data_IF_369221698701
#
_entry.id   IF_369221698701
#
_cell.length_a   1.000
_cell.length_b   1.000
_cell.length_c   1.000
_cell.angle_alpha   90.00
_cell.angle_beta   90.00
_cell.angle_gamma   90.00
#
_symmetry.space_group_name_H-M   'P 1'
#
loop_
_entity.id
_entity.type
_entity.pdbx_description
1 polymer ?
#
# COMPACT_ATOMS: atom_id res chain seq x y z
N UNK A 1 -24.94 29.67 18.45
CA UNK A 1 -24.25 28.03 18.72
C UNK A 1 -24.41 27.37 17.04
N UNK A 2 -25.24 28.16 15.78
CA UNK A 2 -25.20 27.71 14.51
C UNK A 2 -23.70 27.74 14.10
N UNK A 3 -23.30 29.41 14.00
CA UNK A 3 -21.94 29.29 13.26
C UNK A 3 -20.78 29.02 13.70
N UNK A 4 -20.20 28.38 15.14
CA UNK A 4 -19.72 27.64 15.11
C UNK A 4 -19.21 26.30 14.96
N UNK A 5 -20.30 25.94 14.33
CA UNK A 5 -20.47 24.56 13.45
C UNK A 5 -20.25 24.93 12.29
N UNK A 6 -20.16 25.50 11.79
CA UNK A 6 -20.10 26.22 9.96
C UNK A 6 -18.23 26.57 9.99
N UNK A 7 -17.83 27.15 11.04
CA UNK A 7 -16.61 27.45 11.23
C UNK A 7 -15.44 26.25 11.17
N UNK A 8 -15.77 25.21 12.00
CA UNK A 8 -15.43 24.16 12.14
C UNK A 8 -15.72 23.44 11.00
N UNK A 9 -16.99 23.26 9.97
CA UNK A 9 -16.73 22.86 9.75
C UNK A 9 -15.93 22.69 8.12
N UNK A 10 -15.86 24.67 7.52
CA UNK A 10 -15.02 24.74 6.99
C UNK A 10 -13.20 24.91 7.11
N UNK A 11 -12.74 24.78 7.81
CA UNK A 11 -11.61 24.55 8.57
C UNK A 11 -11.32 23.19 8.34
N UNK A 12 -12.29 21.90 8.87
CA UNK A 12 -12.03 20.60 8.34
C UNK A 12 -11.72 20.63 6.90
N UNK A 13 -12.63 21.23 6.15
CA UNK A 13 -12.79 21.02 4.69
C UNK A 13 -11.59 21.67 3.70
N UNK A 14 -11.06 22.89 4.49
CA UNK A 14 -9.90 23.22 4.26
C UNK A 14 -8.44 22.67 4.66
N UNK A 15 -8.36 22.27 5.89
CA UNK A 15 -7.14 21.17 5.94
C UNK A 15 -7.06 20.10 5.27
N UNK A 16 -8.21 19.53 4.65
CA UNK A 16 -8.62 18.21 4.07
C UNK A 16 -8.46 18.23 2.53
N UNK A 17 -8.61 19.62 2.24
CA UNK A 17 -7.90 19.88 0.82
C UNK A 17 -7.17 20.61 0.95
N UNK A 18 -6.27 21.09 1.30
CA UNK A 18 -4.80 21.22 1.77
C UNK A 18 -3.83 20.50 1.88
N UNK A 19 -3.98 19.45 1.92
CA UNK A 19 -3.43 18.49 1.69
C UNK A 19 -3.80 17.48 0.81
N UNK A 20 -4.87 17.32 0.28
CA UNK A 20 -5.39 17.38 -0.96
C UNK A 20 -4.77 17.75 -2.46
N UNK A 21 -4.38 19.53 -2.20
CA UNK A 21 -3.56 19.98 -2.77
C UNK A 21 -1.59 19.70 -3.25
N UNK A 22 -1.77 19.28 -1.95
CA UNK A 22 0.06 19.30 -1.68
C UNK A 22 0.62 17.91 -1.98
N UNK A 23 0.12 16.44 -1.74
CA UNK A 23 0.33 15.46 -1.95
C UNK A 23 -0.31 14.61 -3.40
N UNK A 24 0.53 14.14 -4.10
CA UNK A 24 0.75 13.63 -5.24
C UNK A 24 -0.54 12.49 -5.69
N UNK A 25 -1.22 11.85 -4.31
CA UNK A 25 -2.20 11.21 -4.47
C UNK A 25 -2.68 11.19 -3.34
N UNK A 26 -3.89 10.64 -3.24
CA UNK A 26 -4.93 10.53 -2.22
C UNK A 26 -4.29 9.57 -1.03
N UNK A 27 -4.92 10.12 0.14
CA UNK A 27 -4.88 9.37 1.59
C UNK A 27 -5.75 8.29 1.58
N UNK A 28 -5.72 7.48 2.33
CA UNK A 28 -6.67 6.49 2.60
C UNK A 28 -6.02 5.03 2.76
N UNK A 29 -7.03 4.23 1.68
CA UNK A 29 -6.63 2.85 1.77
C UNK A 29 -6.72 1.99 0.24
N UNK A 30 -5.85 1.50 0.02
CA UNK A 30 -5.25 0.67 -0.98
C UNK A 30 -5.17 -0.69 -1.53
N UNK A 31 -5.34 -1.20 -2.32
CA UNK A 31 -5.10 -2.48 -2.86
C UNK A 31 -4.03 -2.75 -3.70
N UNK A 32 -3.23 -3.73 -3.54
CA UNK A 32 -2.21 -3.70 -4.71
C UNK A 32 -2.50 -4.55 -5.78
N UNK A 33 -2.59 -4.07 -6.67
CA UNK A 33 -2.73 -5.01 -8.30
C UNK A 33 -2.20 -6.52 -8.12
N UNK A 34 -3.16 -7.06 -8.20
CA UNK A 34 -2.07 -8.52 -8.27
C UNK A 34 -2.07 -9.37 -9.41
N UNK A 35 -2.82 -8.55 -10.58
CA UNK A 35 -2.65 -8.80 -12.18
C UNK A 35 -1.03 -8.28 -12.57
N UNK A 36 -1.18 -7.07 -12.28
CA UNK A 36 0.33 -6.18 -12.63
C UNK A 36 1.13 -6.77 -12.27
N UNK A 37 1.27 -6.95 -10.54
CA UNK A 37 1.96 -7.59 -9.81
C UNK A 37 2.88 -9.18 -10.86
N UNK A 38 1.93 -10.07 -11.14
CA UNK A 38 1.68 -10.98 -11.75
C UNK A 38 2.58 -10.98 -13.21
N UNK A 39 2.22 -9.82 -13.90
CA UNK A 39 3.26 -9.70 -15.31
C UNK A 39 4.55 -9.46 -14.68
N UNK A 40 4.66 -8.29 -13.70
CA UNK A 40 5.76 -7.98 -13.86
C UNK A 40 6.72 -8.77 -13.04
N UNK A 41 5.97 -9.96 -12.52
CA UNK A 41 6.53 -11.20 -11.74
C UNK A 41 7.04 -12.39 -13.31
N UNK A 42 6.11 -12.35 -14.62
CA UNK A 42 6.48 -13.41 -15.79
C UNK A 42 7.57 -12.90 -16.31
N UNK A 43 7.20 -11.50 -16.77
CA UNK A 43 8.71 -10.62 -17.08
C UNK A 43 9.83 -11.30 -16.67
N UNK A 44 9.84 -11.32 -15.60
CA UNK A 44 11.37 -11.55 -14.48
C UNK A 44 11.58 -12.68 -14.52
N UNK A 45 10.88 -13.88 -14.99
CA UNK A 45 10.75 -15.35 -15.30
C UNK A 45 11.32 -15.88 -16.99
N UNK A 46 10.76 -15.07 -17.71
CA UNK A 46 11.13 -14.96 -19.34
C UNK A 46 12.26 -14.51 -19.46
N UNK A 47 12.79 -13.51 -18.79
CA UNK A 47 14.20 -12.76 -19.21
C UNK A 47 15.33 -14.06 -18.64
N UNK A 48 14.89 -14.87 -18.25
CA UNK A 48 16.32 -15.67 -17.19
C UNK A 48 16.57 -16.99 -17.08
N UNK A 49 15.03 -18.07 -17.58
CA UNK A 49 15.61 -19.33 -17.34
C UNK A 49 15.14 -20.54 -18.41
N UNK A 50 15.90 -21.62 -19.10
CA UNK A 50 14.99 -23.06 -19.72
C UNK A 50 14.77 -23.68 -18.49
N UNK A 51 15.00 -23.75 -17.69
CA UNK A 51 15.16 -24.90 -16.43
C UNK A 51 14.07 -25.29 -16.23
N UNK A 52 13.36 -26.40 -16.33
CA UNK A 52 12.13 -26.63 -15.62
C UNK A 52 11.97 -26.62 -14.46
N UNK A 53 13.13 -27.07 -13.22
CA UNK A 53 13.01 -27.38 -11.96
C UNK A 53 13.19 -26.03 -11.39
N UNK A 54 13.55 -24.61 -12.14
CA UNK A 54 13.67 -23.30 -11.52
C UNK A 54 11.79 -23.01 -11.95
N UNK A 55 12.18 -23.19 -13.28
CA UNK A 55 10.44 -22.59 -13.41
C UNK A 55 8.82 -22.97 -12.09
N UNK A 56 9.19 -24.55 -12.04
CA UNK A 56 8.34 -24.65 -10.84
C UNK A 56 8.56 -24.10 -9.86
N UNK A 57 9.86 -23.83 -9.32
CA UNK A 57 9.75 -22.94 -7.74
C UNK A 57 9.33 -21.68 -7.87
N UNK A 58 9.93 -20.95 -9.26
CA UNK A 58 9.33 -19.77 -9.34
C UNK A 58 8.02 -19.46 -9.83
N UNK A 59 7.24 -20.48 -10.26
CA UNK A 59 5.63 -20.70 -9.83
C UNK A 59 4.85 -20.67 -8.54
N UNK A 60 5.59 -21.83 -7.41
CA UNK A 60 5.10 -21.48 -6.58
C UNK A 60 5.94 -20.35 -5.91
N UNK A 61 6.65 -19.27 -5.88
CA UNK A 61 6.93 -17.90 -5.05
C UNK A 61 6.03 -17.26 -5.96
N UNK A 62 5.68 -17.14 -7.03
CA UNK A 62 4.54 -16.48 -7.98
C UNK A 62 3.27 -16.89 -6.81
N UNK A 63 2.58 -17.82 -6.88
CA UNK A 63 1.42 -18.25 -5.51
C UNK A 63 1.58 -17.63 -4.41
N UNK A 64 2.69 -18.07 -4.02
CA UNK A 64 2.89 -17.90 -2.75
C UNK A 64 2.81 -15.68 -2.57
N UNK A 65 3.17 -15.17 -3.27
CA UNK A 65 3.84 -13.48 -3.55
C UNK A 65 2.14 -13.05 -4.07
N UNK A 66 1.55 -13.89 -4.59
CA UNK A 66 0.21 -13.31 -4.91
C UNK A 66 -1.03 -13.52 -3.73
N UNK A 67 -1.07 -14.49 -3.46
CA UNK A 67 -1.57 -14.70 -1.86
C UNK A 67 -1.42 -13.82 -0.84
N UNK A 68 -0.22 -13.21 -0.53
CA UNK A 68 0.45 -12.24 -0.08
C UNK A 68 -0.58 -10.74 -0.12
N UNK A 69 -0.32 -10.66 -1.53
CA UNK A 69 -1.24 -9.40 -1.96
C UNK A 69 -2.14 -8.99 -1.81
N UNK A 70 -2.96 -10.23 -2.36
CA UNK A 70 -4.47 -10.29 -2.11
C UNK A 70 -4.73 -10.12 -0.92
N UNK A 71 -3.88 -10.66 -0.02
CA UNK A 71 -4.34 -10.14 1.67
C UNK A 71 -3.69 -9.07 2.36
N UNK A 72 -3.18 -8.12 1.49
CA UNK A 72 -2.90 -7.01 1.89
C UNK A 72 -3.90 -5.61 1.64
N UNK A 73 -4.00 -4.91 2.45
CA UNK A 73 -4.37 -3.30 2.83
C UNK A 73 -3.48 -2.76 3.02
N UNK A 74 -3.42 -1.82 2.26
CA UNK A 74 -2.39 -0.44 2.36
C UNK A 74 -2.77 0.80 2.86
N UNK A 75 -2.59 0.99 4.28
CA UNK A 75 -3.32 2.28 4.55
C UNK A 75 -1.86 3.54 4.88
N UNK A 76 -2.64 4.07 3.67
CA UNK A 76 -1.71 5.70 3.70
C UNK A 76 -2.25 7.06 4.79
N UNK A 77 -1.39 7.60 5.52
CA UNK A 77 -1.98 8.21 6.25
C UNK A 77 -0.65 9.75 6.40
N UNK A 78 -1.11 10.84 6.61
CA UNK A 78 -0.11 11.96 6.43
C UNK A 78 1.29 11.74 7.07
N UNK A 79 1.09 11.31 8.07
CA UNK A 79 2.39 10.90 9.15
C UNK A 79 3.10 9.39 9.00
N UNK A 80 2.42 7.62 8.38
CA UNK A 80 2.40 6.96 8.35
C UNK A 80 1.35 5.91 7.51
N UNK A 81 2.27 4.94 7.43
CA UNK A 81 1.84 3.64 6.32
C UNK A 81 1.67 2.46 6.93
N UNK A 82 0.72 1.82 6.95
CA UNK A 82 0.18 0.76 7.68
C UNK A 82 0.04 -0.47 6.59
N UNK A 83 0.35 -1.26 6.97
CA UNK A 83 0.39 -2.99 5.98
C UNK A 83 -0.92 -3.62 6.78
N UNK A 84 -2.42 -3.72 6.41
CA UNK A 84 -3.07 -5.00 7.03
C UNK A 84 -2.96 -6.14 6.43
N UNK A 85 -2.40 -6.97 7.22
CA UNK A 85 -2.11 -8.29 6.54
C UNK A 85 -2.77 -9.16 6.98
N UNK A 86 -3.64 -10.31 6.14
CA UNK A 86 -4.61 -11.56 6.88
C UNK A 86 -3.67 -12.55 7.39
N UNK A 87 -2.77 -13.10 7.64
CA UNK A 87 -1.90 -13.80 8.00
C UNK A 87 -0.72 -13.67 9.16
N UNK A 88 -0.15 -12.35 8.66
CA UNK A 88 0.80 -11.88 9.20
C UNK A 88 0.63 -10.45 10.10
N UNK A 89 1.54 -10.35 11.24
CA UNK A 89 1.36 -9.00 11.62
C UNK A 89 1.32 -7.88 11.14
N UNK A 90 0.68 -6.93 11.27
CA UNK A 90 0.30 -5.59 10.84
C UNK A 90 1.45 -5.14 11.11
N UNK A 91 2.11 -4.26 10.37
CA UNK A 91 3.48 -3.46 10.35
C UNK A 91 3.06 -2.06 9.77
N UNK A 92 3.69 -1.01 10.33
CA UNK A 92 3.74 0.14 10.37
C UNK A 92 4.95 1.06 10.38
N UNK A 93 4.69 1.66 10.00
CA UNK A 93 5.86 2.92 9.18
C UNK A 93 5.27 4.22 9.09
N UNK A 94 6.52 5.05 10.45
CA UNK A 94 5.89 6.28 10.56
C UNK A 94 7.32 7.16 10.03
N UNK A 95 6.60 8.46 9.60
CA UNK A 95 8.02 9.34 8.84
C UNK A 95 6.90 10.35 8.15
N UNK A 96 7.16 11.04 7.47
CA UNK A 96 6.74 12.18 6.87
C UNK A 96 6.88 12.23 5.19
N UNK A 97 5.96 12.45 4.15
CA UNK A 97 5.46 12.80 2.91
C UNK A 97 6.77 14.10 2.75
N UNK A 98 7.32 13.94 1.57
CA UNK A 98 8.18 14.89 1.10
C UNK A 98 7.94 14.74 -0.25
N UNK A 99 7.47 16.45 -1.21
CA UNK A 99 7.42 16.22 -2.45
C UNK A 99 8.59 16.03 -3.00
N UNK A 100 8.73 15.26 -4.10
CA UNK A 100 10.09 15.45 -5.27
C UNK A 100 9.53 16.15 -6.51
N UNK A 101 8.05 15.88 -7.41
CA UNK A 101 7.99 16.49 -8.45
C UNK A 101 6.52 16.75 -8.20
N UNK A 102 5.67 16.83 -9.73
CA UNK A 102 3.99 17.33 -9.26
C UNK A 102 3.60 16.53 -9.68
N UNK A 103 4.28 15.23 -9.78
CA UNK A 103 3.82 13.66 -9.92
C UNK A 103 4.01 12.11 -9.19
N UNK A 104 4.53 12.83 -7.86
CA UNK A 104 5.75 11.63 -6.92
C UNK A 104 6.03 12.66 -6.17
N UNK A 105 6.12 11.54 -4.79
CA UNK A 105 6.05 11.92 -3.37
C UNK A 105 6.98 10.66 -2.59
N UNK A 106 8.10 11.12 -1.79
CA UNK A 106 8.52 10.34 -1.44
C UNK A 106 8.03 10.73 0.29
N UNK A 107 8.16 9.06 0.57
CA UNK A 107 7.84 8.80 2.42
C UNK A 107 9.37 8.52 3.03
N UNK A 108 9.57 9.30 3.64
CA UNK A 108 10.70 9.50 4.61
C UNK A 108 10.63 8.64 6.30
N UNK A 109 11.05 8.04 6.33
CA UNK A 109 10.59 7.03 7.32
C UNK A 109 11.35 7.65 8.55
N UNK A 110 10.93 8.13 10.12
CA UNK A 110 11.46 9.05 10.93
C UNK A 110 13.07 8.17 11.57
N UNK A 111 12.59 6.83 11.76
CA UNK A 111 13.94 6.74 12.84
C UNK A 111 14.60 5.05 12.16
N UNK A 112 14.13 4.42 11.41
CA UNK A 112 14.45 3.11 10.84
C UNK A 112 15.98 3.57 10.33
N UNK A 113 17.31 3.69 10.90
CA UNK A 113 18.22 3.58 10.34
C UNK A 113 18.78 2.52 9.39
N UNK A 114 18.50 0.91 9.94
CA UNK A 114 18.51 -0.02 9.03
C UNK A 114 18.10 -0.44 7.81
N UNK A 115 17.18 0.30 7.44
CA UNK A 115 16.45 0.21 6.32
C UNK A 115 15.96 1.61 5.89
N UNK A 116 17.26 2.39 5.22
CA UNK A 116 17.14 3.21 4.09
C UNK A 116 16.75 2.81 2.46
N UNK A 117 15.16 2.53 2.78
CA UNK A 117 14.88 2.33 1.36
C UNK A 117 13.60 3.48 0.71
N UNK A 118 14.34 3.99 0.17
CA UNK A 118 13.42 5.13 -0.01
C UNK A 118 12.22 4.90 -0.78
N UNK A 119 11.08 4.93 -0.23
CA UNK A 119 9.75 4.74 -0.82
C UNK A 119 9.04 6.05 -1.58
N UNK A 120 9.32 6.00 -2.64
CA UNK A 120 8.70 6.56 -3.55
C UNK A 120 7.43 6.07 -4.06
N UNK A 121 6.05 7.11 -3.93
CA UNK A 121 5.07 6.98 -4.78
C UNK A 121 4.79 7.90 -6.09
N UNK A 122 4.40 7.41 -7.16
CA UNK A 122 4.40 7.94 -8.41
C UNK A 122 2.80 7.84 -8.21
N UNK A 123 1.84 9.10 -8.74
CA UNK A 123 0.84 9.22 -9.14
C UNK A 123 0.98 8.50 -10.71
N UNK A 124 -0.19 7.36 -10.97
CA UNK A 124 -0.52 7.18 -12.36
C UNK A 124 -1.81 7.37 -12.98
N UNK A 125 -2.47 8.19 -12.44
CA UNK A 125 -4.16 8.18 -12.26
C UNK A 125 -4.89 9.08 -10.78
N UNK A 126 -5.87 8.94 -10.75
CA UNK A 126 -6.66 9.59 -10.11
C UNK A 126 -7.14 8.23 -8.79
N UNK A 127 -7.50 7.01 -9.69
CA UNK A 127 -7.53 5.61 -8.94
C UNK A 127 -6.34 4.83 -9.06
N UNK A 128 -4.96 5.33 -9.32
CA UNK A 128 -3.76 4.09 -9.30
C UNK A 128 -2.63 5.12 -8.82
N UNK A 129 -1.49 4.17 -8.14
CA UNK A 129 -0.16 5.07 -8.16
C UNK A 129 0.63 3.94 -7.64
N UNK A 130 1.80 4.24 -8.27
CA UNK A 130 2.93 3.21 -8.34
C UNK A 130 4.02 3.45 -7.07
N UNK A 131 3.90 2.81 -6.65
CA UNK A 131 4.71 2.56 -5.09
C UNK A 131 5.83 1.58 -5.36
N UNK A 132 6.79 2.22 -5.12
CA UNK A 132 8.47 1.89 -4.99
C UNK A 132 8.96 2.03 -4.20
N UNK A 133 9.49 0.34 -3.42
CA UNK A 133 10.60 -0.01 -2.14
C UNK A 133 11.66 -0.41 -2.66
N UNK A 134 12.66 0.18 -2.73
CA UNK A 134 14.11 -0.70 -2.97
C UNK A 134 13.80 -0.91 -4.56
N UNK A 135 13.94 -2.32 -4.84
CA UNK A 135 13.70 -3.08 -6.03
C UNK A 135 12.60 -3.41 -6.51
N UNK A 136 11.74 -3.11 -5.76
CA UNK A 136 10.23 -4.05 -5.43
C UNK A 136 9.26 -2.63 -5.76
N UNK A 137 8.61 -2.77 -7.15
CA UNK A 137 7.53 -2.08 -7.36
C UNK A 137 6.21 -2.49 -7.90
N UNK A 138 5.24 -2.03 -7.21
CA UNK A 138 4.07 -2.16 -6.97
C UNK A 138 2.54 -1.36 -7.93
N UNK A 139 1.60 -1.75 -8.09
CA UNK A 139 1.00 -0.64 -8.23
C UNK A 139 -0.47 -0.84 -7.60
N UNK A 140 -0.61 0.15 -6.33
CA UNK A 140 -1.79 0.18 -5.92
C UNK A 140 -2.63 1.08 -6.61
N UNK A 141 -4.48 0.12 -6.81
CA UNK A 141 -5.30 0.72 -6.58
C UNK A 141 -6.35 1.55 -5.22
N UNK A 142 -6.72 2.33 -5.64
CA UNK A 142 -8.00 3.27 -4.78
C UNK A 142 -9.07 1.85 -4.10
N UNK A 143 -8.85 1.91 -2.57
CA UNK A 143 -10.37 1.23 -2.42
C UNK A 143 -11.03 2.27 -1.78
N UNK A 144 -12.55 1.92 -1.91
CA UNK A 144 -13.35 1.89 -1.00
C UNK A 144 -13.06 2.06 0.56
N UNK A 145 -13.64 2.79 1.47
CA UNK A 145 -13.20 2.66 3.22
C UNK A 145 -14.03 1.64 3.92
N UNK A 146 -15.27 1.26 3.18
CA UNK A 146 -16.27 0.67 3.69
C UNK A 146 -15.42 -1.11 3.35
N UNK A 147 -15.40 -1.07 1.96
CA UNK A 147 -14.98 -2.01 1.02
C UNK A 147 -13.31 -2.49 2.28
N UNK A 148 -12.59 -1.53 2.41
CA UNK A 148 -10.95 -1.96 3.04
C UNK A 148 -11.28 -2.22 4.58
N UNK A 149 -12.26 -1.63 5.37
CA UNK A 149 -12.27 -2.43 6.63
C UNK A 149 -12.93 -3.20 6.50
N UNK A 150 -14.06 -3.36 6.10
CA UNK A 150 -14.63 -4.65 5.55
C UNK A 150 -13.62 -6.39 5.50
N UNK A 151 -12.97 -5.83 4.58
CA UNK A 151 -11.71 -7.00 4.29
C UNK A 151 -10.48 -6.97 5.63
N UNK A 152 -10.09 -5.94 6.00
CA UNK A 152 -9.45 -5.77 7.38
C UNK A 152 -10.19 -6.86 8.62
N UNK A 153 -11.56 -6.56 8.63
CA UNK A 153 -11.90 -7.53 9.41
C UNK A 153 -11.90 -8.78 9.38
N UNK A 154 -12.03 -9.21 7.49
CA UNK A 154 -12.05 -10.93 7.31
C UNK A 154 -10.81 -11.32 7.66
N UNK A 155 -9.40 -10.57 7.25
CA UNK A 155 -8.09 -10.38 7.72
C UNK A 155 -8.09 -11.28 9.29
N UNK A 156 -8.44 -10.34 10.11
CA UNK A 156 -8.76 -10.53 11.45
C UNK A 156 -8.79 -12.04 12.04
N UNK A 157 -10.24 -12.10 11.51
CA UNK A 157 -10.66 -13.46 11.73
C UNK A 157 -9.97 -14.52 11.22
N UNK A 158 -9.61 -14.51 10.30
CA UNK A 158 -8.75 -15.65 9.63
C UNK A 158 -7.06 -15.65 10.56
N UNK A 159 -6.68 -14.92 11.12
CA UNK A 159 -5.45 -15.05 11.69
C UNK A 159 -5.87 -15.41 13.50
N UNK A 160 -7.17 -15.23 13.44
CA UNK A 160 -7.68 -15.76 14.97
C UNK A 160 -7.95 -17.15 14.62
N UNK A 161 -8.55 -17.92 13.81
CA UNK A 161 -8.57 -19.20 13.47
C UNK A 161 -7.28 -19.73 13.54
N UNK A 162 -6.61 -19.05 12.91
CA UNK A 162 -4.88 -19.96 12.70
C UNK A 162 -4.05 -20.14 14.15
N UNK A 163 -4.68 -19.28 14.67
CA UNK A 163 -3.81 -19.24 16.00
C UNK A 163 -4.46 -20.27 17.08
N UNK A 164 -5.44 -20.47 17.18
CA UNK A 164 -6.58 -21.35 18.21
C UNK A 164 -6.19 -22.97 17.38
N UNK A 165 -5.95 -22.94 16.01
CA UNK A 165 -5.06 -24.33 15.35
C UNK A 165 -3.93 -24.76 15.89
N UNK A 166 -3.37 -24.20 16.61
CA UNK A 166 -1.87 -24.12 17.13
C UNK A 166 -1.55 -24.14 18.56
#
# INVERSE_FOLDING_TARGET
MKSTVLIFMILIITKTAMFANEENFSLGYWTIDAKKYGEHFDKKMNTKNSDEKKKKIFAKYKAIGLKYIKLTVVEIRESKIHFHQGDVKKSTTVGSFVKVKSDSSEFKPNVDKKKRLNILFKKNDDQSVTYTRGNAVYVLTKMDEEAAKKRIAEFKVMRDKKSKKK
#
